data_IF_810586978715
#
_entry.id   IF_810586978715
#
_cell.length_a   1.000
_cell.length_b   1.000
_cell.length_c   1.000
_cell.angle_alpha   90.00
_cell.angle_beta   90.00
_cell.angle_gamma   90.00
#
_symmetry.space_group_name_H-M   'P 1'
#
loop_
_entity.id
_entity.type
_entity.pdbx_description
1 polymer ?
#
# COMPACT_ATOMS: atom_id res chain seq x y z
N UNK A 1 25.91 33.16 0.25
CA UNK A 1 25.90 33.29 -0.93
C UNK A 1 25.02 34.07 -1.66
N UNK A 2 23.56 34.90 -0.65
CA UNK A 2 23.60 35.45 -1.32
C UNK A 2 24.05 36.92 -1.49
N UNK A 3 25.16 37.33 -0.53
CA UNK A 3 25.96 38.08 -0.48
C UNK A 3 27.20 38.35 -1.55
N UNK A 4 27.58 37.56 -1.85
CA UNK A 4 28.55 37.02 -2.94
C UNK A 4 28.12 37.06 -4.57
N UNK A 5 26.73 36.78 -4.25
CA UNK A 5 26.01 37.29 -5.41
C UNK A 5 25.67 38.83 -5.97
N UNK A 6 25.29 39.30 -4.47
CA UNK A 6 25.18 40.67 -4.71
C UNK A 6 26.37 41.36 -5.02
N UNK A 7 27.55 41.22 -4.60
CA UNK A 7 29.11 41.59 -4.80
C UNK A 7 29.10 41.40 -6.19
N UNK A 8 28.96 40.55 -7.02
CA UNK A 8 28.92 40.25 -8.11
C UNK A 8 27.98 40.65 -8.71
N UNK A 9 26.89 40.82 -8.62
CA UNK A 9 25.84 41.91 -9.28
C UNK A 9 26.49 42.98 -9.28
N UNK A 10 26.58 43.40 -8.21
CA UNK A 10 26.96 45.12 -8.45
C UNK A 10 28.05 45.33 -9.02
N UNK A 11 29.26 44.52 -9.24
CA UNK A 11 30.67 44.70 -10.10
C UNK A 11 30.02 44.53 -11.85
N UNK A 12 28.99 43.67 -11.97
CA UNK A 12 28.48 43.32 -13.35
C UNK A 12 27.42 44.20 -14.03
N UNK A 13 26.56 44.81 -12.76
CA UNK A 13 25.59 46.02 -13.22
C UNK A 13 26.26 47.10 -13.21
N UNK A 14 27.10 47.72 -13.97
CA UNK A 14 27.75 49.17 -13.71
C UNK A 14 26.57 49.68 -14.51
N UNK A 15 25.33 50.04 -14.72
CA UNK A 15 24.95 51.14 -14.96
C UNK A 15 25.21 52.10 -13.48
N UNK A 16 25.59 53.12 -13.01
CA UNK A 16 25.37 53.90 -11.80
C UNK A 16 24.07 54.52 -11.89
N UNK A 17 23.25 53.25 -10.67
CA UNK A 17 22.41 53.56 -10.03
C UNK A 17 22.62 54.71 -9.17
N UNK A 18 22.38 55.84 -9.63
CA UNK A 18 22.57 57.65 -9.08
C UNK A 18 21.43 57.09 -7.90
N UNK A 19 21.62 56.67 -6.88
CA UNK A 19 21.13 56.96 -5.38
C UNK A 19 21.34 58.10 -5.26
N UNK A 20 20.19 58.93 -5.21
CA UNK A 20 19.96 60.65 -4.46
C UNK A 20 21.16 61.37 -4.22
N UNK A 21 21.72 62.65 -4.98
CA UNK A 21 22.92 63.11 -4.51
C UNK A 21 22.61 63.74 -3.27
N UNK A 22 21.79 63.45 -2.20
CA UNK A 22 21.59 63.86 -0.90
C UNK A 22 22.12 63.19 -0.08
N UNK A 23 23.34 62.16 -0.51
CA UNK A 23 23.94 61.44 0.49
C UNK A 23 25.46 61.75 0.45
N UNK A 24 25.59 62.74 -0.52
CA UNK A 24 27.12 62.86 -0.54
C UNK A 24 27.99 63.82 0.18
N UNK A 25 27.45 63.77 1.67
CA UNK A 25 27.83 64.84 3.02
C UNK A 25 29.10 63.56 3.56
N UNK A 26 30.39 63.75 3.33
CA UNK A 26 31.78 62.74 3.70
C UNK A 26 30.87 62.06 5.30
N UNK A 27 30.46 63.28 6.49
CA UNK A 27 30.17 62.80 7.83
C UNK A 27 29.11 61.54 7.46
N UNK A 28 28.34 61.52 6.30
CA UNK A 28 27.14 60.65 6.69
C UNK A 28 27.34 59.36 6.02
N UNK A 29 28.51 59.16 4.87
CA UNK A 29 29.31 57.97 4.27
C UNK A 29 30.44 57.55 5.37
N UNK A 30 30.89 58.15 6.21
CA UNK A 30 31.57 58.02 7.48
C UNK A 30 30.70 57.21 8.28
N UNK A 31 29.96 57.66 8.86
CA UNK A 31 28.72 56.76 9.25
C UNK A 31 28.06 55.53 9.14
N UNK A 32 28.04 55.41 7.69
CA UNK A 32 27.23 54.58 6.85
C UNK A 32 28.43 53.20 7.28
N UNK A 33 29.86 53.50 6.80
CA UNK A 33 30.65 53.23 6.68
C UNK A 33 30.63 51.94 8.03
N UNK A 34 30.51 53.08 9.06
CA UNK A 34 30.79 52.05 10.27
C UNK A 34 29.83 51.49 11.23
N UNK A 35 28.51 51.86 10.55
CA UNK A 35 27.32 51.29 10.94
C UNK A 35 27.29 49.66 9.91
N UNK A 36 27.82 49.10 8.53
CA UNK A 36 28.60 48.54 7.72
C UNK A 36 29.18 47.45 8.33
N UNK A 37 30.46 48.06 8.95
CA UNK A 37 31.31 47.35 9.40
C UNK A 37 30.85 46.49 11.28
N UNK A 38 29.96 47.06 11.79
CA UNK A 38 29.58 46.81 13.03
C UNK A 38 28.50 46.00 12.69
N UNK A 39 27.32 45.98 11.33
CA UNK A 39 26.83 45.01 10.63
C UNK A 39 27.62 43.90 10.38
N UNK A 40 28.58 44.02 9.77
CA UNK A 40 29.43 42.85 9.29
C UNK A 40 30.28 41.89 10.35
N UNK A 41 30.55 42.81 11.31
CA UNK A 41 31.11 42.20 12.57
C UNK A 41 29.91 41.38 13.25
N UNK A 42 29.00 42.14 13.44
CA UNK A 42 27.88 41.19 13.93
C UNK A 42 27.40 40.25 13.36
N UNK A 43 27.38 40.45 11.96
CA UNK A 43 27.06 38.84 11.38
C UNK A 43 27.99 37.62 11.47
N UNK A 44 29.48 38.15 11.41
CA UNK A 44 30.34 37.69 11.38
C UNK A 44 30.65 36.52 13.03
N UNK A 45 30.82 37.32 14.07
CA UNK A 45 30.48 36.91 15.38
C UNK A 45 29.30 35.92 15.60
N UNK A 46 28.21 36.03 14.99
CA UNK A 46 26.84 35.63 14.77
C UNK A 46 27.20 34.00 13.81
N UNK A 47 27.78 34.42 12.84
CA UNK A 47 28.31 33.51 12.00
C UNK A 47 29.26 31.90 12.61
N UNK A 48 30.44 32.17 13.57
CA UNK A 48 31.25 32.01 13.95
C UNK A 48 30.23 31.03 15.81
N UNK A 49 29.47 31.35 16.21
CA UNK A 49 28.55 31.27 17.18
C UNK A 49 27.64 30.34 16.64
N UNK A 50 27.34 30.62 15.68
CA UNK A 50 26.33 29.31 14.83
C UNK A 50 27.08 28.20 14.09
N UNK A 51 28.49 28.06 13.78
CA UNK A 51 28.94 27.06 13.55
C UNK A 51 29.75 26.38 14.56
N UNK A 52 29.78 27.44 15.71
CA UNK A 52 30.50 26.42 17.06
C UNK A 52 29.47 25.51 17.84
N UNK A 53 28.15 26.21 17.75
CA UNK A 53 26.76 25.01 18.08
C UNK A 53 26.43 24.43 17.10
N UNK A 54 26.82 24.46 15.89
CA UNK A 54 27.16 23.33 15.36
C UNK A 54 27.77 22.02 15.14
N UNK A 55 29.10 22.64 15.82
CA UNK A 55 29.95 21.36 15.96
C UNK A 55 29.75 21.01 17.37
N UNK A 56 29.26 21.77 18.36
CA UNK A 56 28.66 21.10 19.79
C UNK A 56 27.59 20.11 20.24
N UNK A 57 27.02 20.66 19.68
CA UNK A 57 25.56 19.85 19.47
C UNK A 57 24.88 19.38 17.85
N UNK A 58 24.56 18.36 17.76
CA UNK A 58 24.23 17.56 16.92
C UNK A 58 22.79 18.10 16.31
N UNK A 59 22.62 18.88 15.52
CA UNK A 59 21.63 19.69 15.20
C UNK A 59 21.26 19.06 13.49
N UNK A 60 21.84 18.51 13.03
CA UNK A 60 21.88 17.78 11.45
C UNK A 60 21.01 16.21 11.89
N UNK A 61 19.15 16.34 12.17
CA UNK A 61 19.25 14.79 11.84
C UNK A 61 19.03 14.25 10.83
N UNK A 62 19.06 14.82 9.62
CA UNK A 62 20.05 14.14 8.53
C UNK A 62 20.63 13.66 8.16
N UNK A 63 22.22 14.18 9.10
CA UNK A 63 23.64 13.44 9.27
C UNK A 63 22.89 11.84 10.37
N UNK A 64 22.19 12.04 11.40
CA UNK A 64 22.32 10.99 12.24
C UNK A 64 21.24 9.82 11.40
N UNK A 65 20.30 10.17 10.38
CA UNK A 65 19.37 9.51 9.59
C UNK A 65 20.67 8.52 8.28
N UNK A 66 21.45 9.66 7.95
CA UNK A 66 22.63 9.03 6.91
C UNK A 66 23.64 8.24 7.74
N UNK A 67 23.84 8.35 8.94
CA UNK A 67 24.77 7.67 9.44
C UNK A 67 23.70 6.38 9.90
N UNK A 68 22.49 6.30 10.13
CA UNK A 68 22.09 4.90 10.45
C UNK A 68 21.89 3.87 9.10
N UNK A 69 21.72 4.64 8.07
CA UNK A 69 21.60 3.87 6.62
C UNK A 69 22.86 3.57 6.22
N UNK A 70 24.24 4.08 6.45
CA UNK A 70 25.32 3.47 6.45
C UNK A 70 25.38 2.34 7.23
N UNK A 71 25.32 2.78 8.93
CA UNK A 71 25.48 1.63 9.89
C UNK A 71 24.90 0.25 9.57
N UNK A 72 23.38 0.49 9.05
CA UNK A 72 22.53 -0.43 8.54
C UNK A 72 22.77 -1.11 6.97
N UNK A 73 24.02 -0.99 6.68
CA UNK A 73 24.51 -1.14 5.06
C UNK A 73 23.22 -1.30 4.20
N UNK A 74 22.74 -0.26 4.40
CA UNK A 74 21.40 -0.28 3.58
C UNK A 74 21.72 1.15 2.57
N UNK A 75 23.07 1.36 2.29
CA UNK A 75 23.29 2.90 1.77
C UNK A 75 23.37 2.60 0.35
N UNK A 76 23.68 1.24 -0.30
CA UNK A 76 23.36 0.63 -1.58
C UNK A 76 21.82 0.71 -2.36
N UNK A 77 20.75 0.65 -1.22
CA UNK A 77 19.53 0.21 -1.59
C UNK A 77 18.79 2.11 -2.53
N UNK A 78 17.56 1.74 -2.86
CA UNK A 78 17.24 2.95 -3.78
C UNK A 78 16.33 3.74 -2.65
N UNK A 79 16.41 5.10 -2.76
CA UNK A 79 15.67 5.39 -1.69
C UNK A 79 14.80 6.60 -1.79
N UNK A 80 13.88 6.83 -1.51
CA UNK A 80 12.55 7.96 -1.62
C UNK A 80 12.56 8.57 -0.72
N UNK A 81 12.27 9.59 -0.70
CA UNK A 81 12.30 10.84 -0.12
C UNK A 81 10.52 10.89 -0.25
N UNK A 82 9.69 10.50 0.63
CA UNK A 82 8.48 10.56 0.96
C UNK A 82 7.62 12.17 1.72
N UNK A 83 8.60 12.76 2.05
CA UNK A 83 8.32 13.88 2.58
C UNK A 83 8.82 14.60 1.26
N UNK A 84 8.61 15.85 1.19
CA UNK A 84 8.67 17.33 0.46
C UNK A 84 10.48 17.04 0.12
N UNK A 85 10.97 17.43 -1.24
CA UNK A 85 11.96 17.30 -1.27
C UNK A 85 13.43 18.03 -0.96
N UNK A 86 12.60 18.81 -0.47
CA UNK A 86 13.54 20.02 0.43
C UNK A 86 13.96 19.12 1.76
N UNK A 87 13.13 18.89 2.55
CA UNK A 87 13.35 18.26 3.73
C UNK A 87 14.58 16.88 3.56
N UNK A 88 14.73 15.96 2.56
CA UNK A 88 15.43 15.13 2.48
C UNK A 88 16.69 15.03 2.00
N UNK A 89 16.98 16.27 1.08
CA UNK A 89 17.78 16.71 0.29
C UNK A 89 19.12 17.05 1.38
N UNK A 90 19.00 17.04 2.58
CA UNK A 90 20.11 16.35 3.69
C UNK A 90 20.83 15.50 3.52
N UNK A 91 19.99 14.70 3.59
CA UNK A 91 20.58 13.27 4.08
C UNK A 91 21.05 12.64 2.76
N UNK A 92 20.71 13.41 1.57
CA UNK A 92 21.19 12.80 -0.05
C UNK A 92 22.64 13.33 0.54
N UNK A 93 23.33 14.40 0.72
CA UNK A 93 24.12 14.87 0.79
C UNK A 93 25.58 14.32 1.95
N UNK A 94 24.54 13.84 2.82
CA UNK A 94 25.47 12.74 4.12
C UNK A 94 26.07 11.31 3.27
N UNK A 95 24.92 10.83 2.40
CA UNK A 95 25.00 9.98 1.82
C UNK A 95 25.97 9.72 0.66
N UNK A 96 25.81 10.60 0.06
CA UNK A 96 27.26 10.79 -1.12
C UNK A 96 26.28 10.10 -2.45
N UNK A 97 25.08 9.86 -2.41
CA UNK A 97 24.63 9.15 -3.51
C UNK A 97 23.99 10.39 -4.62
N UNK A 98 24.33 10.08 -5.96
CA UNK A 98 23.84 10.97 -6.96
C UNK A 98 22.61 11.65 -6.48
N UNK A 99 21.42 10.64 -6.53
CA UNK A 99 19.91 10.91 -6.64
C UNK A 99 19.20 10.19 -5.96
N UNK A 100 17.94 10.83 -5.15
CA UNK A 100 16.76 10.07 -4.74
C UNK A 100 15.65 10.13 -5.55
N UNK A 101 14.72 9.18 -4.92
CA UNK A 101 13.63 9.74 -6.04
C UNK A 101 12.73 10.45 -5.12
N UNK A 102 11.66 10.98 -5.52
CA UNK A 102 10.88 12.21 -4.74
C UNK A 102 9.40 11.69 -5.44
N UNK A 103 8.79 10.82 -4.63
CA UNK A 103 6.94 10.53 -5.28
C UNK A 103 6.94 11.57 -5.86
N UNK A 104 6.31 12.35 -4.65
CA UNK A 104 5.31 13.79 -5.09
C UNK A 104 5.60 14.32 -6.36
N UNK A 105 6.95 14.16 -6.58
CA UNK A 105 6.92 14.90 -8.25
C UNK A 105 7.45 13.60 -9.07
N UNK A 106 7.33 12.52 -8.77
CA UNK A 106 7.71 11.31 -9.81
C UNK A 106 9.10 11.53 -10.88
N UNK A 107 9.93 12.07 -9.57
CA UNK A 107 11.23 12.34 -10.32
C UNK A 107 12.46 12.02 -9.39
N UNK A 108 13.51 11.74 -10.22
CA UNK A 108 15.03 11.43 -9.48
C UNK A 108 15.56 12.81 -9.59
N UNK A 109 16.31 13.01 -8.54
CA UNK A 109 17.12 14.16 -8.73
C UNK A 109 17.76 14.31 -7.33
N UNK A 110 18.70 15.59 -7.39
CA UNK A 110 19.93 15.93 -6.50
C UNK A 110 18.83 17.19 -5.89
N UNK A 111 18.47 18.04 -6.27
CA UNK A 111 18.15 19.19 -5.85
C UNK A 111 16.53 19.18 -5.73
N UNK A 112 15.82 20.23 -5.23
CA UNK A 112 14.52 20.79 -5.61
C UNK A 112 14.29 21.60 -6.43
N UNK A 113 13.20 20.88 -7.25
CA UNK A 113 12.76 21.71 -8.30
C UNK A 113 11.42 22.56 -7.89
N UNK A 114 11.36 23.54 -8.02
CA UNK A 114 10.46 24.76 -7.68
C UNK A 114 9.80 24.56 -9.32
N UNK A 115 8.61 23.99 -9.41
CA UNK A 115 7.84 23.86 -10.56
C UNK A 115 6.01 23.34 -10.42
N UNK A 116 5.46 23.60 -11.49
CA UNK A 116 3.67 23.15 -11.09
C UNK A 116 3.67 21.72 -10.61
N UNK A 117 4.77 20.35 -10.75
CA UNK A 117 4.63 19.20 -9.95
C UNK A 117 4.89 19.72 -8.65
N UNK A 118 6.05 20.12 -8.13
CA UNK A 118 6.01 20.71 -6.82
C UNK A 118 5.28 21.09 -6.04
N UNK A 119 4.66 22.11 -6.61
CA UNK A 119 3.66 22.80 -5.55
C UNK A 119 2.33 21.78 -5.92
N UNK A 120 1.45 21.07 -6.46
CA UNK A 120 0.79 20.37 -6.74
C UNK A 120 0.90 18.67 -5.57
N UNK A 121 1.59 18.35 -5.46
CA UNK A 121 3.07 17.60 -4.92
C UNK A 121 2.82 17.40 -3.33
N UNK A 122 2.61 18.70 -2.81
CA UNK A 122 2.90 18.68 -1.29
C UNK A 122 1.44 18.38 -0.75
N UNK A 123 0.53 18.75 -1.45
CA UNK A 123 -0.45 18.39 -1.17
C UNK A 123 -1.05 16.76 -1.01
N UNK A 124 -0.25 15.98 -2.03
CA UNK A 124 -0.51 14.27 -1.85
C UNK A 124 -0.52 13.88 -0.71
N UNK A 125 -2.04 13.22 -0.28
CA UNK A 125 -2.11 12.44 0.91
C UNK A 125 -0.76 11.01 0.95
N UNK A 126 -0.68 10.84 1.90
CA UNK A 126 0.77 10.03 2.05
C UNK A 126 0.53 8.15 1.69
N UNK A 127 -0.69 8.15 1.67
CA UNK A 127 -1.45 7.02 0.96
C UNK A 127 -0.55 6.93 -0.56
N UNK A 128 -1.24 7.85 -1.36
CA UNK A 128 -0.81 7.93 -2.31
C UNK A 128 0.39 8.31 -2.50
N UNK A 129 1.48 9.03 -1.58
CA UNK A 129 3.15 8.73 -1.89
C UNK A 129 3.46 7.45 -1.79
N UNK A 130 2.91 6.61 -0.77
CA UNK A 130 3.26 5.23 -0.49
C UNK A 130 3.44 4.03 -1.97
N UNK A 131 2.13 4.41 -2.40
CA UNK A 131 1.50 3.95 -3.52
C UNK A 131 2.56 3.85 -4.72
N UNK A 132 2.53 5.03 -4.43
CA UNK A 132 3.74 5.92 -6.03
C UNK A 132 5.22 5.01 -5.58
N UNK A 133 5.54 4.83 -4.42
CA UNK A 133 7.15 4.40 -4.24
C UNK A 133 6.89 2.54 -4.25
N UNK A 134 5.47 2.02 -3.82
CA UNK A 134 5.31 0.41 -3.74
C UNK A 134 5.60 0.43 -5.73
N UNK A 135 4.91 1.15 -6.31
CA UNK A 135 4.43 1.01 -8.06
C UNK A 135 6.01 1.01 -8.42
N UNK A 136 7.23 1.89 -7.66
CA UNK A 136 8.62 1.97 -8.10
C UNK A 136 8.78 0.81 -7.07
N UNK A 137 9.02 0.21 -6.89
CA UNK A 137 9.63 -1.00 -6.13
C UNK A 137 9.33 -2.16 -6.77
N UNK A 138 7.93 -2.39 -7.27
CA UNK A 138 7.57 -3.32 -8.06
C UNK A 138 8.00 -3.56 -9.45
N UNK A 139 8.51 -2.42 -10.36
CA UNK A 139 8.71 -1.99 -11.40
C UNK A 139 10.21 -2.17 -11.54
N UNK A 140 11.04 -2.13 -10.51
CA UNK A 140 12.51 -2.57 -10.43
C UNK A 140 12.23 -3.88 -9.73
N UNK A 141 11.87 -4.26 -9.14
CA UNK A 141 11.80 -5.90 -8.19
C UNK A 141 13.16 -5.88 -7.74
N UNK A 142 13.15 -4.39 -6.34
CA UNK A 142 13.86 -4.13 -5.67
C UNK A 142 13.02 -3.50 -4.26
N UNK A 143 14.00 -3.53 -3.04
CA UNK A 143 13.00 -2.74 -1.86
C UNK A 143 13.58 -1.74 -1.77
N UNK A 144 13.23 -0.12 -1.17
CA UNK A 144 13.03 1.33 -1.05
C UNK A 144 12.72 1.37 0.16
N UNK A 145 14.11 2.28 0.15
CA UNK A 145 13.86 2.92 1.94
C UNK A 145 13.36 4.42 1.53
N UNK A 146 12.38 4.08 2.46
CA UNK A 146 11.45 5.43 2.66
C UNK A 146 11.44 6.44 3.77
N UNK A 147 12.37 7.80 3.16
CA UNK A 147 12.69 8.71 4.16
C UNK A 147 11.34 9.24 4.50
N UNK A 148 10.71 9.48 5.67
CA UNK A 148 9.40 10.53 5.79
C UNK A 148 9.93 11.80 6.96
N UNK A 149 9.27 12.94 6.74
CA UNK A 149 9.54 13.84 7.88
C UNK A 149 7.94 13.44 8.96
N UNK A 150 7.00 12.86 8.51
CA UNK A 150 6.34 12.34 9.58
C UNK A 150 5.82 10.75 9.89
N UNK A 151 5.27 10.21 10.75
CA UNK A 151 5.52 8.90 11.40
C UNK A 151 4.34 8.56 10.10
N UNK A 152 4.85 7.59 9.33
CA UNK A 152 3.84 7.12 8.39
C UNK A 152 2.76 6.42 9.35
N UNK A 153 1.31 6.73 9.29
CA UNK A 153 0.44 6.19 10.31
C UNK A 153 -0.05 4.50 10.06
N UNK A 154 0.82 4.10 11.22
CA UNK A 154 1.28 3.07 11.01
C UNK A 154 -0.30 2.04 11.49
N UNK A 155 -0.83 1.64 10.53
CA UNK A 155 -1.80 0.61 11.22
C UNK A 155 -1.18 -1.00 10.93
N UNK A 156 -0.92 -1.00 12.75
CA UNK A 156 -0.31 -1.92 12.94
C UNK A 156 -1.68 -3.43 13.05
N UNK A 157 -1.37 -4.52 12.38
CA UNK A 157 -2.18 -5.52 11.93
C UNK A 157 -1.66 -6.52 13.17
N UNK A 158 -2.23 -7.08 13.62
CA UNK A 158 -2.15 -8.53 14.26
C UNK A 158 -2.13 -9.69 12.51
N UNK A 159 -1.02 -10.42 12.89
CA UNK A 159 -1.17 -11.59 11.83
C UNK A 159 -3.02 -12.21 11.69
N UNK A 160 -3.19 -12.98 10.58
CA UNK A 160 -3.70 -13.28 10.41
C UNK A 160 -4.44 -14.77 11.41
N UNK A 161 -5.54 -14.72 12.49
CA UNK A 161 -5.47 -15.97 13.27
C UNK A 161 -5.29 -17.72 12.33
N UNK A 162 -4.59 -18.36 13.14
CA UNK A 162 -5.04 -20.09 12.75
C UNK A 162 -6.63 -20.25 12.92
N UNK A 163 -7.37 -20.37 12.31
CA UNK A 163 -8.97 -20.96 12.96
C UNK A 163 -9.09 -21.90 12.32
N UNK A 164 -9.49 -22.93 13.55
CA UNK A 164 -10.19 -24.02 13.47
C UNK A 164 -10.90 -24.77 13.20
N UNK A 165 -12.20 -23.47 12.42
CA UNK A 165 -13.08 -24.31 12.52
C UNK A 165 -13.21 -23.99 10.69
N UNK A 166 -13.75 -24.92 9.96
CA UNK A 166 -13.75 -25.41 8.89
C UNK A 166 -13.85 -24.43 7.95
N UNK A 167 -13.21 -24.13 6.53
CA UNK A 167 -13.83 -23.15 5.45
C UNK A 167 -15.11 -23.55 4.77
N UNK A 168 -15.27 -22.39 4.69
CA UNK A 168 -16.87 -22.39 4.14
C UNK A 168 -17.09 -21.31 2.87
N UNK A 169 -17.84 -21.75 2.11
CA UNK A 169 -18.46 -21.20 0.88
C UNK A 169 -19.81 -20.45 1.20
N UNK A 170 -20.10 -19.18 0.93
CA UNK A 170 -20.97 -18.69 0.75
C UNK A 170 -22.02 -18.75 2.28
N UNK A 171 -21.16 -18.31 2.97
CA UNK A 171 -21.43 -17.72 4.27
C UNK A 171 -20.34 -17.68 5.44
N UNK A 172 -20.40 -16.92 6.48
CA UNK A 172 -19.97 -16.61 7.33
C UNK A 172 -20.79 -16.56 9.54
N UNK A 173 -20.05 -16.73 9.75
CA UNK A 173 -20.70 -15.98 11.28
C UNK A 173 -22.21 -17.27 11.58
N UNK A 174 -22.58 -17.87 10.86
CA UNK A 174 -23.96 -18.34 10.56
C UNK A 174 -25.01 -17.53 10.28
N UNK A 175 -24.77 -16.53 9.84
CA UNK A 175 -25.46 -15.47 9.15
C UNK A 175 -25.26 -15.00 7.89
N UNK A 176 -24.13 -14.43 7.52
CA UNK A 176 -23.63 -13.66 6.70
C UNK A 176 -23.92 -14.38 5.17
N UNK A 177 -25.23 -15.06 5.16
CA UNK A 177 -25.42 -15.97 3.54
C UNK A 177 -25.09 -15.05 2.18
N UNK A 178 -24.69 -15.57 1.36
CA UNK A 178 -24.55 -15.68 0.17
C UNK A 178 -26.28 -16.01 -0.99
N UNK A 179 -26.32 -14.56 -1.66
CA UNK A 179 -27.41 -14.99 -2.49
C UNK A 179 -27.35 -14.73 -3.84
N UNK A 180 -26.52 -16.06 -4.58
CA UNK A 180 -25.87 -15.56 -5.77
C UNK A 180 -25.34 -16.77 -6.04
N UNK A 181 -24.37 -16.50 -7.37
CA UNK A 181 -23.94 -17.45 -8.09
C UNK A 181 -22.09 -17.61 -8.14
N UNK A 182 -21.21 -18.46 -7.10
CA UNK A 182 -19.50 -18.39 -7.28
C UNK A 182 -18.92 -19.37 -7.94
N UNK A 183 -18.28 -19.04 -9.06
CA UNK A 183 -17.33 -20.05 -9.94
C UNK A 183 -16.11 -19.94 -9.76
N UNK A 184 -15.29 -20.77 -10.02
CA UNK A 184 -13.81 -20.85 -10.48
C UNK A 184 -13.40 -20.27 -8.87
N UNK A 185 -13.26 -20.83 -8.02
CA UNK A 185 -12.65 -20.63 -6.67
C UNK A 185 -11.13 -20.89 -6.75
N UNK A 186 -10.28 -20.15 -6.24
CA UNK A 186 -8.82 -20.63 -6.24
C UNK A 186 -8.55 -19.33 -4.97
N UNK A 187 -7.61 -20.78 -4.23
CA UNK A 187 -6.62 -19.97 -2.68
C UNK A 187 -5.29 -20.32 -3.60
N UNK A 188 -4.57 -19.94 -3.18
CA UNK A 188 -2.67 -20.05 -3.23
C UNK A 188 -2.19 -19.67 -2.06
N UNK A 189 -0.87 -19.75 -1.35
CA UNK A 189 -0.52 -19.50 -0.20
C UNK A 189 0.85 -18.73 -1.16
N UNK A 190 0.64 -18.09 -2.19
CA UNK A 190 1.56 -16.81 -2.58
C UNK A 190 0.73 -15.35 -3.59
N UNK A 191 1.26 -14.72 -4.04
CA UNK A 191 0.46 -13.34 -4.37
C UNK A 191 0.77 -13.50 -6.03
N UNK A 192 -0.68 -13.84 -6.43
CA UNK A 192 -0.71 -13.91 -8.03
C UNK A 192 -0.23 -13.00 -8.86
N UNK A 193 0.55 -13.08 -9.75
CA UNK A 193 0.78 -11.70 -10.66
C UNK A 193 -0.47 -11.31 -11.51
N UNK A 194 -0.09 -10.35 -12.10
CA UNK A 194 -1.29 -9.30 -12.61
C UNK A 194 -1.32 -10.75 -14.22
N UNK A 195 -0.80 -11.02 -14.82
CA UNK A 195 -0.55 -11.91 -15.72
C UNK A 195 -1.54 -12.93 -15.30
N UNK A 196 -1.10 -13.70 -13.92
CA UNK A 196 -2.30 -14.72 -13.93
C UNK A 196 -3.28 -14.91 -13.17
N UNK A 197 -3.94 -13.37 -13.15
CA UNK A 197 -5.17 -13.07 -12.83
C UNK A 197 -5.78 -12.65 -13.94
N UNK A 198 -5.20 -12.05 -15.08
CA UNK A 198 -5.20 -12.06 -16.37
C UNK A 198 -6.06 -13.35 -16.96
N UNK A 199 -5.10 -14.29 -16.73
CA UNK A 199 -5.40 -15.88 -17.51
C UNK A 199 -6.65 -16.49 -17.14
N UNK A 200 -6.91 -16.31 -15.18
CA UNK A 200 -7.70 -16.66 -14.60
C UNK A 200 -9.19 -15.85 -15.09
N UNK A 201 -9.10 -14.71 -15.38
CA UNK A 201 -10.11 -13.85 -15.90
C UNK A 201 -10.76 -14.41 -17.44
N UNK A 202 -9.94 -14.59 -17.93
CA UNK A 202 -10.02 -14.89 -19.74
C UNK A 202 -10.13 -16.45 -19.82
N UNK A 203 -10.03 -17.70 -19.15
CA UNK A 203 -9.77 -18.74 -19.24
C UNK A 203 -10.28 -19.74 -17.97
N UNK A 204 -10.64 -19.22 -16.67
CA UNK A 204 -11.00 -19.83 -15.46
C UNK A 204 -9.65 -20.52 -14.87
N UNK A 205 -9.64 -21.47 -14.38
CA UNK A 205 -8.71 -22.48 -13.67
C UNK A 205 -8.36 -22.71 -14.66
N UNK A 206 -6.54 -23.07 -14.45
CA UNK A 206 -5.87 -23.97 -16.03
C UNK A 206 -5.28 -24.61 -15.04
N UNK A 207 -4.61 -25.72 -16.01
CA UNK A 207 -3.67 -26.64 -15.66
C UNK A 207 -2.74 -25.85 -14.45
N UNK A 208 -1.89 -24.87 -14.92
CA UNK A 208 -0.65 -24.26 -14.33
C UNK A 208 -0.83 -23.69 -13.26
N UNK A 209 -2.44 -23.69 -12.42
CA UNK A 209 -2.71 -22.62 -11.60
C UNK A 209 -2.96 -24.40 -10.73
N UNK A 210 -3.30 -25.35 -11.13
CA UNK A 210 -3.69 -26.57 -10.12
C UNK A 210 -2.08 -27.49 -9.83
N UNK A 211 -1.36 -27.48 -10.57
CA UNK A 211 -0.31 -27.82 -10.22
C UNK A 211 1.03 -27.58 -9.80
N UNK A 212 0.24 -26.07 -9.53
CA UNK A 212 1.48 -25.07 -8.75
C UNK A 212 1.06 -25.64 -7.01
N UNK A 213 2.69 -26.45 -6.45
CA UNK A 213 2.17 -26.49 -5.38
C UNK A 213 1.95 -25.67 -4.00
N UNK A 214 1.80 -24.12 -4.60
CA UNK A 214 1.34 -23.03 -3.22
C UNK A 214 -0.05 -23.04 -3.55
N UNK A 215 -0.52 -23.44 -4.70
CA UNK A 215 -2.23 -23.50 -4.92
C UNK A 215 -2.80 -24.55 -3.74
N UNK A 216 -3.49 -24.01 -2.61
CA UNK A 216 -3.98 -24.79 -1.58
C UNK A 216 -5.52 -25.34 -1.89
N UNK A 217 -6.40 -24.39 -2.67
CA UNK A 217 -7.86 -24.98 -3.50
C UNK A 217 -7.84 -24.78 -4.88
N UNK A 218 -8.60 -25.19 -5.15
CA UNK A 218 -8.95 -24.67 -7.09
C UNK A 218 -9.91 -25.95 -7.77
N UNK A 219 -11.32 -24.60 -7.06
CA UNK A 219 -12.54 -25.62 -7.29
C UNK A 219 -13.11 -24.94 -8.61
N UNK A 220 -13.15 -25.56 -9.63
CA UNK A 220 -13.74 -25.04 -10.90
C UNK A 220 -15.60 -24.89 -10.98
N UNK A 221 -15.50 -25.93 -9.99
CA UNK A 221 -17.41 -26.57 -9.93
C UNK A 221 -17.36 -26.72 -11.32
N UNK A 222 -17.10 -27.79 -11.76
CA UNK A 222 -17.30 -28.28 -13.67
C UNK A 222 -18.07 -29.27 -13.40
N UNK A 223 -18.10 -29.83 -11.70
CA UNK A 223 -18.80 -31.49 -11.72
C UNK A 223 -20.45 -31.59 -12.16
N UNK A 224 -21.02 -30.66 -11.88
CA UNK A 224 -22.86 -30.05 -12.35
C UNK A 224 -23.59 -31.28 -11.67
N UNK A 225 -23.25 -31.92 -10.82
CA UNK A 225 -23.89 -32.99 -10.65
C UNK A 225 -23.38 -33.20 -9.03
N UNK A 226 -24.71 -34.22 -7.93
CA UNK A 226 -24.20 -34.55 -6.93
C UNK A 226 -24.19 -33.51 -5.49
N UNK A 227 -23.12 -33.76 -4.42
CA UNK A 227 -23.16 -33.10 -3.47
C UNK A 227 -21.90 -32.58 -3.18
N UNK A 228 -21.03 -32.82 -3.44
CA UNK A 228 -19.38 -33.05 -3.83
C UNK A 228 -18.72 -31.94 -4.66
N UNK A 229 -17.67 -30.52 -4.31
CA UNK A 229 -17.04 -29.70 -5.08
C UNK A 229 -15.46 -30.63 -5.01
N UNK A 230 -15.20 -30.90 -6.25
CA UNK A 230 -13.27 -31.35 -5.91
C UNK A 230 -12.43 -30.47 -6.16
N UNK A 231 -11.71 -30.42 -4.86
CA UNK A 231 -10.59 -29.58 -5.25
C UNK A 231 -9.58 -30.25 -5.92
N UNK A 232 -9.05 -29.31 -7.03
CA UNK A 232 -8.00 -29.67 -8.16
C UNK A 232 -6.60 -29.68 -7.89
N UNK A 233 -6.52 -28.63 -6.92
CA UNK A 233 -5.22 -29.26 -6.09
C UNK A 233 -4.79 -30.40 -5.67
N UNK A 234 -3.42 -30.37 -5.21
CA UNK A 234 -2.90 -31.10 -4.74
C UNK A 234 -3.27 -31.51 -2.88
N UNK A 235 -4.00 -31.06 -2.46
CA UNK A 235 -4.11 -31.04 -0.85
C UNK A 235 -5.61 -31.77 -0.90
N UNK A 236 -6.38 -31.62 -2.08
CA UNK A 236 -7.33 -32.66 -1.73
C UNK A 236 -8.63 -32.10 -0.78
N UNK A 237 -8.65 -30.65 -0.90
CA UNK A 237 -9.58 -29.93 0.05
C UNK A 237 -11.36 -30.04 -0.64
N UNK A 238 -11.50 -31.37 -0.44
CA UNK A 238 -13.02 -31.37 -1.21
C UNK A 238 -14.42 -30.77 -0.49
N UNK A 239 -15.24 -30.33 -1.42
CA UNK A 239 -16.17 -29.48 -0.38
C UNK A 239 -17.48 -30.10 -0.47
N UNK A 240 -18.32 -30.15 0.76
CA UNK A 240 -19.20 -31.08 0.64
C UNK A 240 -20.56 -29.86 0.52
N UNK A 241 -21.65 -29.63 -0.25
CA UNK A 241 -22.40 -28.82 -1.07
C UNK A 241 -23.84 -29.06 0.20
N UNK A 242 -24.30 -28.03 0.86
CA UNK A 242 -25.31 -27.85 2.58
C UNK A 242 -25.95 -27.01 1.58
N UNK A 243 -26.82 -27.51 0.65
CA UNK A 243 -28.26 -26.85 0.06
C UNK A 243 -27.93 -26.31 -1.40
N UNK A 244 -26.73 -25.78 -1.86
CA UNK A 244 -25.80 -25.17 -3.01
C UNK A 244 -26.63 -26.51 -3.72
N UNK A 245 -26.38 -25.59 -4.96
CA UNK A 245 -27.15 -25.80 -6.52
C UNK A 245 -26.40 -25.97 -7.21
N UNK A 246 -26.29 -26.87 -8.42
CA UNK A 246 -25.35 -26.92 -9.75
C UNK A 246 -26.55 -25.93 -10.62
N UNK A 247 -25.51 -25.19 -11.40
CA UNK A 247 -26.46 -24.26 -12.61
C UNK A 247 -25.06 -23.75 -13.79
N UNK A 248 -25.86 -23.07 -14.52
CA UNK A 248 -24.32 -22.69 -15.78
C UNK A 248 -24.22 -21.48 -15.22
N UNK A 249 -22.52 -21.69 -15.17
CA UNK A 249 -21.79 -20.92 -14.99
C UNK A 249 -20.89 -20.28 -15.79
N UNK A 250 -19.90 -19.18 -14.91
CA UNK A 250 -19.05 -18.27 -15.89
C UNK A 250 -18.42 -19.23 -17.00
N UNK A 251 -17.95 -19.98 -16.60
CA UNK A 251 -17.24 -21.48 -17.09
C UNK A 251 -18.07 -22.71 -16.85
N UNK A 252 -18.64 -23.30 -18.15
CA UNK A 252 -19.61 -24.55 -17.62
C UNK A 252 -20.35 -24.81 -16.81
N UNK A 253 -19.97 -24.72 -15.28
CA UNK A 253 -21.22 -24.57 -14.42
C UNK A 253 -20.47 -24.09 -13.43
N UNK A 254 -21.76 -24.06 -12.26
CA UNK A 254 -20.90 -22.60 -11.02
C UNK A 254 -22.21 -23.42 -10.28
N UNK A 255 -21.57 -22.93 -8.55
CA UNK A 255 -23.09 -23.23 -7.70
C UNK A 255 -23.55 -21.95 -7.37
N UNK A 256 -24.77 -22.30 -7.06
CA UNK A 256 -26.06 -21.26 -6.97
C UNK A 256 -26.35 -21.22 -5.06
N UNK A 257 -26.39 -20.22 -4.41
CA UNK A 257 -26.17 -20.33 -3.38
C UNK A 257 -28.08 -19.26 -3.10
N UNK A 258 -28.91 -19.47 -2.21
CA UNK A 258 -30.26 -19.41 -2.47
C UNK A 258 -30.35 -18.06 -1.37
N UNK A 259 -29.38 -17.76 -0.50
CA UNK A 259 -29.13 -17.36 0.96
C UNK A 259 -29.77 -18.02 2.57
N UNK A 260 -29.55 -19.53 1.87
CA UNK A 260 -29.50 -20.30 3.36
C UNK A 260 -28.16 -21.64 2.98
N UNK A 261 -27.97 -21.72 1.73
CA UNK A 261 -27.28 -22.70 1.38
C UNK A 261 -25.30 -22.29 1.41
N UNK A 262 -25.03 -23.29 1.91
CA UNK A 262 -23.58 -23.07 1.48
C UNK A 262 -22.56 -24.31 1.26
N UNK A 263 -21.16 -24.09 1.03
CA UNK A 263 -20.12 -25.42 1.08
C UNK A 263 -19.58 -25.67 1.98
N UNK A 264 -18.83 -26.88 2.73
CA UNK A 264 -18.61 -27.46 4.38
C UNK A 264 -17.04 -28.04 3.55
N UNK A 265 -15.69 -27.22 3.27
CA UNK A 265 -14.67 -27.44 2.88
C UNK A 265 -13.59 -28.38 3.93
N UNK A 266 -14.55 -28.50 5.04
CA UNK A 266 -13.79 -28.79 6.25
C UNK A 266 -12.34 -27.73 6.55
N UNK A 267 -11.51 -28.27 7.51
CA UNK A 267 -10.25 -27.41 8.03
C UNK A 267 -9.02 -28.13 7.68
N UNK A 268 -8.32 -27.32 7.25
CA UNK A 268 -6.60 -28.05 6.77
C UNK A 268 -6.03 -27.39 6.83
N UNK A 269 -4.93 -27.00 7.56
CA UNK A 269 -4.01 -26.34 7.93
C UNK A 269 -3.43 -25.78 6.82
N UNK A 270 -3.35 -26.15 5.48
CA UNK A 270 -2.94 -26.02 4.59
C UNK A 270 -4.12 -24.31 3.95
N UNK A 271 -5.58 -24.60 4.48
CA UNK A 271 -6.09 -23.12 4.32
C UNK A 271 -5.68 -22.23 5.51
N UNK A 272 -5.26 -22.38 6.40
CA UNK A 272 -4.43 -21.45 7.09
C UNK A 272 -3.81 -20.19 6.92
N UNK A 273 -4.38 -18.93 6.75
CA UNK A 273 -3.49 -17.88 6.05
C UNK A 273 -2.43 -16.91 6.50
N UNK A 274 -2.23 -17.60 7.71
CA UNK A 274 -1.24 -17.11 8.85
C UNK A 274 0.27 -16.69 7.79
N UNK A 275 0.96 -15.75 8.71
CA UNK A 275 2.23 -15.53 8.49
C UNK A 275 2.69 -15.31 6.64
N UNK A 276 2.02 -15.13 5.37
CA UNK A 276 2.44 -15.83 4.18
C UNK A 276 1.56 -15.13 3.45
N UNK A 277 2.21 -15.05 1.90
CA UNK A 277 1.32 -13.77 1.19
C UNK A 277 0.23 -14.93 0.95
N UNK A 278 -0.72 -14.45 0.20
CA UNK A 278 -1.58 -15.17 -0.64
C UNK A 278 -2.56 -14.45 -1.34
N UNK A 279 -3.37 -15.47 -2.34
CA UNK A 279 -4.70 -15.29 -3.17
C UNK A 279 -5.58 -15.47 -2.68
N UNK A 280 -6.83 -14.66 -3.28
CA UNK A 280 -7.80 -15.53 -2.99
C UNK A 280 -8.92 -15.31 -4.67
N UNK A 281 -8.95 -16.03 -5.40
CA UNK A 281 -9.83 -15.50 -6.47
C UNK A 281 -11.24 -16.22 -7.19
N UNK A 282 -12.11 -15.65 -6.98
CA UNK A 282 -13.64 -16.44 -8.31
C UNK A 282 -14.23 -15.04 -8.33
N UNK A 283 -14.94 -16.24 -8.97
CA UNK A 283 -16.34 -15.40 -10.19
C UNK A 283 -17.30 -15.64 -9.15
N UNK A 284 -18.11 -14.49 -8.85
CA UNK A 284 -19.17 -13.66 -8.33
C UNK A 284 -20.69 -13.42 -9.26
N UNK A 285 -21.59 -14.16 -9.40
CA UNK A 285 -23.10 -13.21 -9.66
C UNK A 285 -23.79 -13.09 -8.73
N UNK A 286 -23.76 -11.53 -8.10
CA UNK A 286 -24.81 -11.63 -6.93
C UNK A 286 -26.37 -11.51 -6.95
N UNK A 287 -27.36 -12.06 -6.94
CA UNK A 287 -28.69 -12.24 -7.58
C UNK A 287 -29.51 -11.14 -6.40
N UNK A 288 -29.14 -10.99 -4.97
CA UNK A 288 -29.06 -10.55 -4.04
C UNK A 288 -27.96 -9.27 -3.59
N UNK A 289 -28.31 -8.32 -2.97
CA UNK A 289 -27.02 -7.64 -1.87
C UNK A 289 -27.52 -7.78 -0.71
N UNK A 290 -27.51 -8.91 -0.06
CA UNK A 290 -27.24 -8.88 1.51
C UNK A 290 -25.56 -8.68 1.61
N UNK A 291 -25.30 -8.21 2.99
CA UNK A 291 -24.23 -8.72 3.36
C UNK A 291 -23.75 -9.96 3.39
N UNK A 292 -22.66 -10.39 2.99
CA UNK A 292 -22.66 -11.81 1.97
C UNK A 292 -20.96 -12.18 1.75
N UNK A 293 -20.67 -13.21 2.99
CA UNK A 293 -19.48 -13.83 2.68
C UNK A 293 -19.42 -14.67 1.19
N UNK A 294 -18.29 -14.34 0.38
CA UNK A 294 -17.73 -15.08 -0.25
C UNK A 294 -17.28 -16.46 -0.45
N UNK A 295 -16.18 -16.50 1.11
CA UNK A 295 -15.21 -17.42 2.26
C UNK A 295 -15.06 -17.21 2.83
N UNK A 296 -14.92 -18.11 4.03
CA UNK A 296 -14.57 -17.41 5.26
C UNK A 296 -14.09 -18.81 6.02
N UNK A 297 -13.13 -18.59 7.00
CA UNK A 297 -13.31 -19.14 8.13
C UNK A 297 -13.00 -18.84 9.45
N UNK A 298 -14.76 -18.99 10.10
CA UNK A 298 -14.39 -18.22 11.73
C UNK A 298 -15.56 -19.30 12.61
N UNK A 299 -14.37 -18.74 13.47
CA UNK A 299 -15.47 -19.81 14.96
C UNK A 299 -16.67 -19.20 15.39
N UNK A 300 -17.23 -18.49 14.49
CA UNK A 300 -18.60 -17.77 14.65
C UNK A 300 -18.59 -16.32 15.16
N UNK A 301 -19.78 -15.79 15.97
CA UNK A 301 -19.97 -14.27 15.94
C UNK A 301 -18.65 -13.91 17.36
N UNK A 302 -18.78 -12.25 17.14
CA UNK A 302 -17.55 -11.30 18.25
C UNK A 302 -16.25 -11.94 17.99
N UNK A 303 -15.81 -11.48 18.72
CA UNK A 303 -14.43 -11.66 19.24
C UNK A 303 -13.38 -12.49 19.08
N UNK A 304 -14.21 -13.54 17.94
CA UNK A 304 -13.39 -15.26 18.05
C UNK A 304 -12.32 -14.95 17.14
N UNK A 305 -11.38 -15.74 16.50
CA UNK A 305 -10.96 -16.06 15.61
C UNK A 305 -11.85 -16.11 14.11
N UNK A 306 -11.34 -15.31 13.28
CA UNK A 306 -11.95 -15.54 12.01
C UNK A 306 -11.35 -14.64 10.94
N UNK A 307 -11.47 -15.38 9.67
CA UNK A 307 -11.40 -13.87 8.86
C UNK A 307 -12.48 -14.19 7.33
N UNK A 308 -12.77 -13.67 6.58
CA UNK A 308 -13.67 -13.43 5.73
C UNK A 308 -14.00 -12.18 4.30
N UNK A 309 -13.68 -13.17 3.34
CA UNK A 309 -13.63 -12.36 2.01
C UNK A 309 -15.38 -12.03 1.53
N UNK A 310 -15.92 -10.65 2.03
CA UNK A 310 -17.37 -10.11 2.08
C UNK A 310 -17.91 -9.45 0.82
N UNK A 311 -18.93 -8.99 0.66
CA UNK A 311 -19.28 -8.15 -0.27
C UNK A 311 -20.47 -7.47 0.92
N UNK A 312 -20.16 -5.84 1.37
CA UNK A 312 -21.03 -5.68 1.98
C UNK A 312 -21.58 -4.25 1.05
N UNK A 313 -23.00 -4.54 0.82
CA UNK A 313 -23.92 -3.58 0.36
C UNK A 313 -24.10 -2.07 1.56
N UNK A 314 -23.78 -1.11 0.03
CA UNK A 314 -24.63 0.14 0.61
C UNK A 314 -25.06 1.19 -0.77
N UNK A 315 -26.01 1.59 -0.33
CA UNK A 315 -26.74 2.82 -1.68
C UNK A 315 -25.70 3.83 -1.77
N UNK A 316 -24.47 3.89 -1.05
CA UNK A 316 -23.59 4.72 -1.52
C UNK A 316 -21.67 4.41 -1.58
N UNK A 317 -22.04 3.35 -0.42
CA UNK A 317 -20.51 2.99 0.07
C UNK A 317 -19.97 1.79 0.12
N UNK A 318 -21.16 0.51 -1.08
CA UNK A 318 -20.53 -0.47 -1.23
C UNK A 318 -19.02 -0.95 -1.66
N UNK A 319 -18.99 -1.90 -0.52
CA UNK A 319 -17.53 -2.48 -1.03
C UNK A 319 -17.30 -4.24 -0.59
N UNK A 320 -16.25 -4.57 -1.66
CA UNK A 320 -15.76 -5.46 -0.95
C UNK A 320 -14.63 -5.30 -0.12
N UNK A 321 -14.54 -6.82 1.14
CA UNK A 321 -13.43 -6.48 1.98
C UNK A 321 -13.10 -7.30 2.55
N UNK A 322 -12.03 -7.82 3.09
CA UNK A 322 -11.23 -8.36 4.09
C UNK A 322 -11.65 -8.55 5.78
N UNK A 323 -12.53 -8.99 6.50
CA UNK A 323 -12.12 -8.89 7.66
C UNK A 323 -11.30 -9.83 8.10
N UNK A 324 -10.92 -9.37 9.43
CA UNK A 324 -9.98 -10.23 10.41
C UNK A 324 -10.34 -10.07 11.87
N UNK A 325 -10.76 -11.00 12.54
CA UNK A 325 -10.63 -10.56 14.13
C UNK A 325 -10.28 -12.06 15.10
N UNK A 326 -9.94 -11.21 15.96
CA UNK A 326 -8.77 -12.25 16.87
C UNK A 326 -9.41 -11.97 18.08
N UNK A 327 -9.84 -12.94 19.48
CA UNK A 327 -9.48 -12.66 21.14
C UNK A 327 -8.84 -11.21 21.45
N UNK A 328 -9.92 -10.49 22.07
CA UNK A 328 -8.59 -9.46 22.63
C UNK A 328 -8.32 -8.05 21.91
N UNK A 329 -7.99 -8.16 20.32
CA UNK A 329 -7.58 -7.64 19.55
C UNK A 329 -8.92 -6.78 18.41
N UNK A 330 -8.48 -5.18 17.88
CA UNK A 330 -9.80 -5.16 17.30
C UNK A 330 -10.21 -5.20 15.93
N UNK A 331 -11.05 -5.52 15.53
CA UNK A 331 -11.41 -6.54 14.21
C UNK A 331 -11.33 -5.28 13.09
N UNK A 332 -10.40 -6.13 12.08
CA UNK A 332 -9.36 -5.72 11.08
C UNK A 332 -10.64 -5.55 9.63
N UNK A 333 -10.72 -4.71 9.43
CA UNK A 333 -11.80 -4.59 7.97
C UNK A 333 -10.99 -3.60 6.67
N UNK A 334 -10.32 -4.44 5.83
CA UNK A 334 -9.65 -4.11 4.44
C UNK A 334 -10.44 -3.79 3.48
N UNK A 335 -11.38 -2.55 3.19
CA UNK A 335 -12.10 -2.30 2.44
C UNK A 335 -11.96 -2.15 0.84
N UNK A 336 -12.17 -2.02 0.22
CA UNK A 336 -11.73 -1.86 -1.11
C UNK A 336 -13.67 -1.24 -2.13
N UNK A 337 -13.87 -0.31 -2.20
CA UNK A 337 -15.12 0.13 -3.03
C UNK A 337 -15.50 -0.07 -3.88
N UNK A 338 -16.38 -0.90 -3.99
CA UNK A 338 -16.86 -1.46 -5.63
C UNK A 338 -18.08 -1.66 -5.22
N UNK A 339 -19.13 -1.46 -6.92
CA UNK A 339 -20.98 -1.45 -6.48
C UNK A 339 -20.82 -2.68 -8.08
N UNK A 340 -21.01 -3.67 -7.70
CA UNK A 340 -21.71 -4.87 -8.45
C UNK A 340 -22.98 -4.82 -8.68
N UNK A 341 -23.08 -4.90 -10.04
CA UNK A 341 -24.68 -4.91 -10.58
C UNK A 341 -25.33 -6.46 -10.09
N UNK A 342 -26.77 -7.02 -9.72
CA UNK A 342 -27.04 -8.41 -9.91
C UNK A 342 -27.40 -8.56 -11.47
N UNK A 343 -27.23 -10.22 -11.31
CA UNK A 343 -27.28 -10.36 -12.57
C UNK A 343 -26.24 -10.76 -14.01
N UNK A 344 -24.91 -10.39 -12.97
CA UNK A 344 -23.75 -9.88 -13.65
C UNK A 344 -22.63 -10.82 -12.99
N UNK A 345 -21.67 -11.61 -14.02
CA UNK A 345 -20.67 -12.21 -13.45
C UNK A 345 -19.57 -11.15 -13.04
N UNK A 346 -18.73 -11.04 -12.50
CA UNK A 346 -17.47 -10.74 -12.06
C UNK A 346 -16.93 -11.11 -11.38
N UNK A 347 -15.32 -11.29 -11.63
CA UNK A 347 -14.08 -11.80 -11.32
C UNK A 347 -13.49 -10.91 -10.48
N UNK A 348 -13.55 -11.40 -8.75
CA UNK A 348 -12.98 -10.87 -7.46
C UNK A 348 -12.01 -11.42 -7.36
N UNK A 349 -10.79 -10.70 -7.09
CA UNK A 349 -9.05 -11.50 -6.25
C UNK A 349 -8.83 -10.46 -5.37
N UNK A 350 -8.36 -10.82 -4.42
CA UNK A 350 -7.78 -10.45 -3.39
C UNK A 350 -6.17 -11.21 -3.41
N UNK A 351 -5.22 -10.25 -3.28
CA UNK A 351 -3.87 -10.41 -3.02
C UNK A 351 -3.48 -9.34 -2.12
N UNK A 352 -2.96 -10.73 -1.43
CA UNK A 352 -1.70 -10.28 -0.08
C UNK A 352 -0.21 -10.71 -0.52
N UNK A 353 0.54 -9.08 -0.90
CA UNK A 353 1.91 -9.31 -1.20
C UNK A 353 2.74 -8.82 0.21
N UNK A 354 3.53 -8.75 0.75
CA UNK A 354 4.10 -8.54 1.72
C UNK A 354 3.01 -7.80 2.93
N UNK A 355 2.85 -6.52 3.31
CA UNK A 355 2.18 -6.03 3.90
C UNK A 355 0.68 -5.37 3.29
N UNK A 356 0.72 -5.52 1.99
CA UNK A 356 -0.47 -4.81 0.75
C UNK A 356 -1.13 -6.20 0.62
N UNK A 357 -2.55 -4.94 1.11
CA UNK A 357 -3.88 -6.28 0.17
C UNK A 357 -4.47 -5.50 -0.82
N UNK A 358 -4.63 -6.03 -2.06
CA UNK A 358 -4.85 -5.75 -3.03
C UNK A 358 -5.87 -6.61 -3.63
N UNK A 359 -7.03 -5.58 -4.09
CA UNK A 359 -8.18 -6.11 -4.50
C UNK A 359 -8.36 -5.43 -5.99
N UNK A 360 -8.82 -6.71 -6.83
CA UNK A 360 -8.95 -6.75 -8.69
C UNK A 360 -10.17 -7.03 -8.70
N UNK A 361 -10.96 -5.89 -9.58
CA UNK A 361 -12.07 -6.58 -10.16
C UNK A 361 -12.25 -6.68 -11.51
N UNK A 362 -12.44 -7.81 -12.29
CA UNK A 362 -12.56 -8.01 -13.40
C UNK A 362 -10.75 -7.85 -14.47
N UNK A 363 -10.10 -8.28 -13.37
CA UNK A 363 -8.64 -8.24 -13.96
C UNK A 363 -8.13 -6.75 -13.52
N UNK A 364 -8.77 -6.07 -12.99
CA UNK A 364 -8.27 -4.47 -12.95
C UNK A 364 -7.87 -4.29 -11.29
N UNK A 365 -7.11 -3.44 -11.03
CA UNK A 365 -6.72 -3.42 -9.45
C UNK A 365 -8.22 -2.13 -9.31
N UNK A 366 -8.82 -1.99 -8.40
CA UNK A 366 -9.34 -1.30 -7.57
C UNK A 366 -9.08 -0.79 -6.30
N UNK A 367 -8.63 -1.53 -5.04
CA UNK A 367 -7.69 -0.58 -4.34
C UNK A 367 -6.43 -1.68 -3.90
N UNK A 368 -5.57 -0.78 -3.56
CA UNK A 368 -4.20 -1.57 -2.69
C UNK A 368 -4.02 -0.60 -1.59
N UNK A 369 -4.29 -1.46 -0.48
CA UNK A 369 -4.02 -0.93 1.13
C UNK A 369 -2.95 -1.80 1.28
N UNK A 370 -1.78 -0.78 2.02
CA UNK A 370 -0.46 -1.19 2.71
C UNK A 370 -0.52 -0.99 4.10
N UNK A 371 -0.18 -2.26 4.96
CA UNK A 371 -0.52 -2.77 6.10
C UNK A 371 0.66 -3.21 6.99
N UNK A 372 1.33 -2.48 7.60
CA UNK A 372 3.11 -2.60 8.42
C UNK A 372 2.23 -3.30 9.62
N UNK A 373 3.45 -4.88 9.92
CA UNK A 373 3.03 -5.46 11.33
C UNK A 373 4.04 -4.33 12.98
N UNK A 374 4.02 -4.20 13.70
CA UNK A 374 4.96 -4.20 14.64
C UNK A 374 5.86 -5.09 15.11
N UNK A 375 6.67 -5.07 14.62
CA UNK A 375 7.83 -5.72 15.35
C UNK A 375 7.72 -6.34 16.92
N UNK A 376 7.13 -7.01 17.42
CA UNK A 376 7.40 -7.74 19.10
C UNK A 376 8.93 -7.07 19.60
N UNK A 377 9.04 -6.85 20.72
CA UNK A 377 9.94 -5.84 20.76
C UNK A 377 11.23 -7.19 20.67
#
# INVERSE_FOLDING_TARGET
MLFVASMWLSRYSYQEIRFCSFLNIPMLKRVLNTMLIILFGLHSVGGLVAASLEYKHPFSQGKSVAQFIKESKADNMLIAGAAPDDLTLEVLGYLEKDQFYYPRTKRFGSYGIWDMKWRHGRSTPMSEVLQEIQRLSDERDEDVIVISARPVEKIILPNIPDVIAPLEIGRAEDENYFTGSIDELLMTKRSLTQEEILKHFDSGIVETMTVDPETVLAMSFGEGEGDTTIDLSNYSNHGVLKGAKWENGKFNKSLMFDGTAWVDVGNDESLDLNGTNFTIALWVNLRGKPNAAFVAKDEGLGERNKWFLIYNPSVKDSNIAFHINQPGKEGIWINAPWHGETFRWYQIVLVKKGYSYIFYVDGKEVNNISITTANTP
#
